data_IF_656817510894
#
_entry.id   IF_656817510894
#
_cell.length_a   1.000
_cell.length_b   1.000
_cell.length_c   1.000
_cell.angle_alpha   90.00
_cell.angle_beta   90.00
_cell.angle_gamma   90.00
#
_symmetry.space_group_name_H-M   'P 1'
#
loop_
_entity.id
_entity.type
_entity.pdbx_description
1 polymer ?
#
# COMPACT_ATOMS: atom_id res chain seq x y z
N UNK A 1 -35.64 -29.48 14.33
CA UNK A 1 -35.18 -28.52 14.85
C UNK A 1 -33.12 -28.76 14.72
N UNK A 2 -33.06 -29.36 14.19
CA UNK A 2 -31.39 -29.82 13.68
C UNK A 2 -30.96 -28.13 12.65
N UNK A 3 -32.32 -28.28 11.83
CA UNK A 3 -32.41 -27.35 10.24
C UNK A 3 -32.03 -25.43 10.97
N UNK A 4 -32.80 -25.43 12.02
CA UNK A 4 -32.35 -24.33 12.54
C UNK A 4 -31.72 -23.75 13.06
N UNK A 5 -31.03 -24.98 14.26
CA UNK A 5 -29.80 -24.25 15.01
C UNK A 5 -28.48 -24.65 13.62
N UNK A 6 -28.79 -25.44 12.32
CA UNK A 6 -27.60 -25.37 11.49
C UNK A 6 -27.24 -23.77 10.78
N UNK A 7 -28.85 -23.34 10.22
CA UNK A 7 -29.27 -22.30 9.68
C UNK A 7 -28.39 -20.83 10.56
N UNK A 8 -28.74 -21.03 11.89
CA UNK A 8 -28.24 -19.69 12.85
C UNK A 8 -26.73 -20.00 13.06
N UNK A 9 -26.40 -21.42 12.52
CA UNK A 9 -24.66 -21.58 12.92
C UNK A 9 -24.37 -20.71 11.64
N UNK A 10 -24.78 -21.09 10.33
CA UNK A 10 -24.30 -20.37 9.12
C UNK A 10 -24.05 -18.85 9.02
N UNK A 11 -25.38 -18.55 9.73
CA UNK A 11 -25.52 -16.79 9.54
C UNK A 11 -24.42 -15.91 10.52
N UNK A 12 -23.79 -17.11 11.82
CA UNK A 12 -23.04 -16.74 12.67
C UNK A 12 -21.49 -16.51 11.86
N UNK A 13 -21.24 -17.66 11.16
CA UNK A 13 -20.12 -18.02 10.67
C UNK A 13 -19.77 -17.26 9.48
N UNK A 14 -21.18 -16.61 9.00
CA UNK A 14 -20.69 -15.58 7.57
C UNK A 14 -20.42 -14.57 8.04
N UNK A 15 -21.62 -13.89 9.42
CA UNK A 15 -20.80 -12.76 10.11
C UNK A 15 -19.70 -12.68 10.51
N UNK A 16 -19.29 -13.53 10.74
CA UNK A 16 -17.75 -13.14 11.51
C UNK A 16 -16.58 -13.43 10.40
N UNK A 17 -17.01 -14.04 9.19
CA UNK A 17 -16.24 -14.41 7.83
C UNK A 17 -16.30 -12.56 7.65
N UNK A 18 -17.28 -12.36 7.09
CA UNK A 18 -17.11 -10.81 6.51
C UNK A 18 -16.50 -9.76 7.55
N UNK A 19 -16.92 -9.84 9.01
CA UNK A 19 -15.67 -9.29 9.84
C UNK A 19 -14.26 -8.99 10.01
N UNK A 20 -14.01 -10.43 9.57
CA UNK A 20 -12.40 -10.53 9.52
C UNK A 20 -11.89 -9.90 7.83
N UNK A 21 -12.85 -10.45 6.70
CA UNK A 21 -12.43 -9.90 5.86
C UNK A 21 -12.57 -8.47 5.38
N UNK A 22 -13.38 -7.25 6.14
CA UNK A 22 -13.36 -6.00 6.26
C UNK A 22 -12.14 -5.22 7.06
N UNK A 23 -11.83 -6.25 7.92
CA UNK A 23 -10.76 -6.24 9.01
C UNK A 23 -9.78 -5.99 8.23
N UNK A 24 -9.40 -6.76 7.58
CA UNK A 24 -8.01 -7.41 6.15
C UNK A 24 -8.26 -6.04 5.03
N UNK A 25 -9.21 -5.88 4.87
CA UNK A 25 -9.28 -4.63 3.69
C UNK A 25 -9.52 -3.62 4.26
N UNK A 26 -9.58 -3.38 5.63
CA UNK A 26 -9.30 -2.14 6.25
C UNK A 26 -7.48 -1.71 6.16
N UNK A 27 -7.08 -3.38 7.18
CA UNK A 27 -5.40 -3.00 6.62
C UNK A 27 -4.57 -2.86 5.92
N UNK A 28 -5.38 -3.16 4.54
CA UNK A 28 -4.98 -3.46 3.29
C UNK A 28 -4.58 -1.67 2.97
N UNK A 29 -6.07 -0.85 2.95
CA UNK A 29 -6.18 -0.08 2.37
C UNK A 29 -5.75 0.97 3.18
N UNK A 30 -4.82 0.96 4.69
CA UNK A 30 -4.33 1.25 5.63
C UNK A 30 -2.86 1.80 5.31
N UNK A 31 -2.39 0.41 4.92
CA UNK A 31 -0.92 0.03 4.62
C UNK A 31 -0.47 0.74 3.02
N UNK A 32 -1.92 0.98 1.93
CA UNK A 32 -1.61 1.67 0.78
C UNK A 32 -1.47 3.33 0.98
N UNK A 33 -2.52 3.98 1.79
CA UNK A 33 -2.62 5.34 1.78
C UNK A 33 -1.00 5.34 2.47
N UNK A 34 -0.58 4.81 3.51
CA UNK A 34 0.77 5.19 4.16
C UNK A 34 2.06 5.15 3.20
N UNK A 35 1.69 4.40 1.90
CA UNK A 35 2.78 3.75 0.73
C UNK A 35 2.39 4.67 0.04
N UNK A 36 1.11 5.52 -0.20
CA UNK A 36 0.81 6.57 -1.21
C UNK A 36 1.56 7.93 -0.40
N UNK A 37 1.52 8.00 0.60
CA UNK A 37 1.59 9.29 1.39
C UNK A 37 3.44 9.11 1.33
N UNK A 38 3.75 8.05 1.91
CA UNK A 38 5.27 8.16 1.80
C UNK A 38 5.67 8.47 0.45
N UNK A 39 5.33 7.92 -1.04
CA UNK A 39 5.31 8.31 -1.94
C UNK A 39 5.82 10.11 -2.61
N UNK A 40 4.76 10.44 -1.90
CA UNK A 40 4.21 11.57 -2.32
C UNK A 40 5.22 12.48 -1.40
N UNK A 41 5.36 12.51 -0.38
CA UNK A 41 6.61 13.09 0.44
C UNK A 41 7.89 13.02 -0.17
N UNK A 42 8.38 11.98 -0.77
CA UNK A 42 9.91 11.58 -1.03
C UNK A 42 9.96 11.98 -2.24
N UNK A 43 8.88 12.25 -3.22
CA UNK A 43 9.00 13.31 -4.43
C UNK A 43 9.06 14.75 -4.18
N UNK A 44 8.32 15.36 -2.93
CA UNK A 44 8.46 16.74 -3.14
C UNK A 44 10.07 16.80 -2.56
N UNK A 45 10.53 16.15 -1.77
CA UNK A 45 11.90 15.96 -1.23
C UNK A 45 12.94 16.03 -2.53
N UNK A 46 12.85 14.99 -3.02
CA UNK A 46 13.40 14.95 -4.29
C UNK A 46 13.30 16.32 -5.70
N UNK A 47 11.91 16.31 -5.52
CA UNK A 47 12.15 18.07 -5.94
C UNK A 47 12.53 19.05 -5.60
N UNK A 48 12.67 19.47 -4.25
CA UNK A 48 13.39 20.28 -2.94
C UNK A 48 15.02 20.14 -3.54
N UNK A 49 15.21 19.17 -3.40
CA UNK A 49 16.74 18.57 -3.62
C UNK A 49 17.30 19.17 -4.83
N UNK A 50 16.95 18.93 -5.66
CA UNK A 50 16.87 18.80 -7.21
C UNK A 50 17.21 20.75 -7.65
N UNK A 51 15.92 21.48 -6.78
CA UNK A 51 16.44 23.29 -6.69
C UNK A 51 17.48 23.23 -6.61
N UNK A 52 17.87 22.90 -5.22
CA UNK A 52 18.83 23.21 -4.36
C UNK A 52 19.92 22.86 -5.26
N UNK A 53 20.41 21.82 -5.58
CA UNK A 53 21.47 20.93 -6.62
C UNK A 53 21.70 22.32 -7.89
N UNK A 54 20.91 22.75 -8.30
CA UNK A 54 20.42 23.82 -9.48
C UNK A 54 21.72 24.74 -9.59
N UNK A 55 21.57 24.91 -8.03
CA UNK A 55 22.64 26.13 -7.94
C UNK A 55 23.49 25.83 -7.20
N UNK A 56 24.16 24.67 -6.98
CA UNK A 56 25.66 24.11 -6.15
C UNK A 56 25.87 23.02 -6.93
N UNK A 57 27.23 23.04 -6.62
CA UNK A 57 28.05 21.80 -6.98
C UNK A 57 28.16 21.03 -5.58
N UNK A 58 27.14 20.10 -5.17
CA UNK A 58 27.56 19.37 -3.95
C UNK A 58 27.51 17.91 -5.00
N UNK A 59 28.64 17.28 -4.55
CA UNK A 59 28.83 16.17 -4.48
C UNK A 59 27.39 14.57 -3.64
N UNK A 60 27.51 15.50 -2.32
CA UNK A 60 26.82 14.94 -1.61
C UNK A 60 25.21 15.19 -1.81
N UNK A 61 24.98 16.00 -2.06
CA UNK A 61 23.95 16.34 -2.86
C UNK A 61 23.21 15.27 -3.82
N UNK A 62 24.57 15.43 -4.39
CA UNK A 62 24.15 14.31 -6.05
C UNK A 62 23.98 13.12 -5.63
N UNK A 63 24.55 12.35 -4.75
CA UNK A 63 24.40 11.10 -4.45
C UNK A 63 23.04 11.30 -3.41
N UNK A 64 23.21 11.85 -2.36
CA UNK A 64 21.78 11.64 -2.05
C UNK A 64 20.34 11.96 -2.61
N UNK A 65 20.47 12.81 -3.78
CA UNK A 65 19.15 12.82 -4.91
C UNK A 65 19.50 11.58 -5.51
N UNK A 66 20.68 10.68 -5.81
CA UNK A 66 20.23 9.11 -5.94
C UNK A 66 19.72 8.52 -5.61
N UNK A 67 20.02 8.15 -4.26
CA UNK A 67 20.04 7.47 -3.42
C UNK A 67 18.12 7.69 -3.44
N UNK A 68 17.49 8.93 -2.95
CA UNK A 68 16.33 9.22 -2.62
C UNK A 68 15.02 8.95 -4.09
N UNK A 69 16.04 9.24 -5.56
CA UNK A 69 15.30 8.41 -6.53
C UNK A 69 15.15 6.79 -6.42
N UNK A 70 16.22 6.48 -6.23
CA UNK A 70 16.17 4.89 -6.52
C UNK A 70 15.25 4.21 -4.68
N UNK A 71 15.24 4.96 -3.91
CA UNK A 71 14.07 4.77 -2.87
C UNK A 71 12.24 4.73 -3.18
N UNK A 72 12.36 5.93 -4.33
CA UNK A 72 10.72 6.43 -4.75
C UNK A 72 11.03 5.23 -6.08
N UNK A 73 11.82 4.46 -6.57
CA UNK A 73 11.56 3.17 -7.50
C UNK A 73 11.23 2.42 -6.73
N UNK A 74 11.95 2.08 -5.95
CA UNK A 74 11.41 0.64 -4.68
C UNK A 74 10.24 0.72 -3.98
N UNK A 75 9.83 1.93 -3.49
CA UNK A 75 7.97 2.32 -3.12
C UNK A 75 7.23 1.72 -4.45
N UNK A 76 7.72 2.70 -5.33
CA UNK A 76 6.41 2.72 -6.44
C UNK A 76 6.89 1.03 -7.39
N UNK A 77 7.27 0.07 -7.07
CA UNK A 77 7.71 -1.16 -7.66
C UNK A 77 6.99 -1.40 -6.39
N UNK A 78 7.03 -1.78 -5.48
CA UNK A 78 6.48 -2.52 -3.98
C UNK A 78 4.80 -2.30 -4.04
N UNK A 79 4.60 -0.98 -4.34
CA UNK A 79 3.04 -0.27 -4.66
C UNK A 79 2.34 -0.91 -5.72
N UNK A 80 3.30 -1.12 -6.75
CA UNK A 80 2.39 -1.67 -8.02
C UNK A 80 1.97 -3.51 -7.70
N UNK A 81 2.88 -3.57 -7.60
CA UNK A 81 2.90 -5.48 -6.73
C UNK A 81 2.20 -5.66 -5.90
N UNK A 82 1.86 -4.89 -4.46
CA UNK A 82 1.09 -5.11 -3.99
C UNK A 82 -0.82 -4.56 -4.93
N UNK A 83 -0.57 -3.56 -5.63
CA UNK A 83 -2.04 -3.43 -6.66
C UNK A 83 -2.15 -4.53 -7.11
N UNK A 84 -1.04 -5.48 -7.71
CA UNK A 84 -1.23 -6.56 -8.77
C UNK A 84 -1.97 -7.77 -7.71
N UNK A 85 -1.32 -7.65 -6.61
CA UNK A 85 -2.02 -9.22 -5.56
C UNK A 85 -2.97 -9.01 -5.17
N UNK A 86 -3.37 -7.48 -4.98
CA UNK A 86 -5.08 -7.42 -4.76
C UNK A 86 -5.94 -7.74 -5.83
N UNK A 87 -5.69 -7.24 -6.78
CA UNK A 87 -5.83 -7.69 -8.13
C UNK A 87 -6.51 -8.93 -8.04
N UNK A 88 -5.35 -9.84 -8.01
CA UNK A 88 -5.21 -11.10 -7.87
C UNK A 88 -6.55 -12.21 -7.08
N UNK A 89 -6.05 -11.19 -5.76
CA UNK A 89 -6.93 -11.50 -4.46
C UNK A 89 -8.54 -11.93 -5.21
N UNK A 90 -8.97 -10.26 -5.30
CA UNK A 90 -10.00 -10.15 -6.13
C UNK A 90 -10.54 -10.97 -7.02
N UNK A 91 -10.12 -11.31 -8.01
CA UNK A 91 -10.47 -11.95 -8.78
C UNK A 91 -10.77 -13.44 -8.66
N UNK A 92 -9.57 -13.77 -7.84
CA UNK A 92 -10.05 -15.41 -7.02
C UNK A 92 -11.74 -15.12 -6.46
N UNK A 93 -11.65 -14.06 -5.50
CA UNK A 93 -12.97 -14.43 -4.85
C UNK A 93 -14.45 -14.36 -5.70
N UNK A 94 -13.96 -14.19 -7.08
CA UNK A 94 -15.38 -13.73 -7.56
C UNK A 94 -15.42 -15.59 -8.45
#
# INVERSE_FOLDING_TARGET
PSDLAAAHAMILAERSARIEAEALAARAAAVSSGTEALIARLKLEIEKLRRELYGSRSERKARLLEQMELQLEDLEADATEDELAAERAGAQTQ
#
